data_IF_516875258171
#
_entry.id   IF_516875258171
#
_cell.length_a   1.000
_cell.length_b   1.000
_cell.length_c   1.000
_cell.angle_alpha   90.00
_cell.angle_beta   90.00
_cell.angle_gamma   90.00
#
_symmetry.space_group_name_H-M   'P 1'
#
loop_
_entity.id
_entity.type
_entity.pdbx_description
1 polymer ?
#
# COMPACT_ATOMS: atom_id res chain seq x y z
N UNK A 1 -18.53 57.23 29.58
CA UNK A 1 -18.96 56.41 28.70
C UNK A 1 -18.80 56.16 27.57
N UNK A 2 -17.69 57.11 26.74
CA UNK A 2 -17.36 56.89 25.51
C UNK A 2 -16.38 56.00 25.13
N UNK A 3 -15.31 55.80 26.00
CA UNK A 3 -13.86 55.06 25.87
C UNK A 3 -14.16 53.94 25.89
N UNK A 4 -15.48 53.07 26.25
CA UNK A 4 -15.42 51.59 26.62
C UNK A 4 -16.14 50.58 24.58
N UNK A 5 -16.91 52.08 24.27
CA UNK A 5 -17.34 51.46 23.02
C UNK A 5 -16.22 51.33 21.85
N UNK A 6 -14.92 52.29 21.75
CA UNK A 6 -14.00 51.86 20.66
C UNK A 6 -13.15 50.79 20.91
N UNK A 7 -13.23 49.81 22.07
CA UNK A 7 -12.42 48.70 22.64
C UNK A 7 -13.58 47.69 22.20
N UNK A 8 -14.58 47.87 22.05
CA UNK A 8 -15.31 46.76 21.65
C UNK A 8 -15.54 46.28 19.85
N UNK A 9 -15.59 47.19 19.27
CA UNK A 9 -15.46 47.82 17.96
C UNK A 9 -13.73 47.29 17.66
N UNK A 10 -12.84 47.50 18.34
CA UNK A 10 -11.56 47.12 18.12
C UNK A 10 -11.34 45.40 17.91
N UNK A 11 -11.86 44.60 18.84
CA UNK A 11 -11.92 43.29 19.20
C UNK A 11 -13.18 42.77 17.73
N UNK A 12 -14.01 43.39 17.30
CA UNK A 12 -15.09 42.56 16.46
C UNK A 12 -14.28 42.54 15.34
N UNK A 13 -13.26 43.78 14.78
CA UNK A 13 -12.65 43.95 13.54
C UNK A 13 -11.43 43.07 13.31
N UNK A 14 -10.87 42.69 14.49
CA UNK A 14 -9.84 41.43 14.47
C UNK A 14 -10.30 40.03 14.31
N UNK A 15 -11.40 40.02 15.26
CA UNK A 15 -12.25 38.79 14.97
C UNK A 15 -12.52 38.46 13.32
N UNK A 16 -13.04 39.34 12.51
CA UNK A 16 -13.33 39.60 11.10
C UNK A 16 -12.23 39.06 10.42
N UNK A 17 -10.98 39.64 10.87
CA UNK A 17 -9.52 39.62 10.27
C UNK A 17 -8.94 38.08 10.38
N UNK A 18 -9.68 37.64 11.73
CA UNK A 18 -9.06 35.76 11.25
C UNK A 18 -10.04 34.96 11.33
N UNK A 19 -10.87 35.25 10.44
CA UNK A 19 -12.14 34.23 10.42
C UNK A 19 -12.62 34.18 8.77
N UNK A 20 -11.47 34.13 7.81
CA UNK A 20 -12.03 34.06 6.12
C UNK A 20 -12.01 35.32 5.45
N UNK A 21 -10.65 36.08 5.67
CA UNK A 21 -10.72 37.07 4.72
C UNK A 21 -10.47 35.67 3.30
N UNK A 22 -10.93 36.54 1.56
CA UNK A 22 -10.80 35.74 0.54
C UNK A 22 -9.64 35.42 0.45
N UNK A 23 -8.87 34.60 1.15
CA UNK A 23 -7.60 33.84 0.41
C UNK A 23 -8.01 34.11 -1.21
N UNK A 24 -6.67 34.17 -1.68
CA UNK A 24 -6.12 33.97 -3.40
C UNK A 24 -6.51 32.43 -3.35
N UNK A 25 -7.06 32.37 -5.04
CA UNK A 25 -7.45 30.58 -4.60
C UNK A 25 -6.05 29.70 -4.57
N UNK A 26 -6.11 28.73 -3.47
CA UNK A 26 -5.16 28.07 -3.24
C UNK A 26 -4.95 27.24 -4.81
N UNK A 27 -3.47 27.66 -5.11
CA UNK A 27 -3.39 26.98 -6.18
C UNK A 27 -3.19 25.24 -6.23
N UNK A 28 -4.29 24.90 -6.62
CA UNK A 28 -4.78 23.38 -6.77
C UNK A 28 -2.98 22.72 -6.45
N UNK A 29 -2.12 22.01 -5.81
CA UNK A 29 -0.99 21.19 -5.95
C UNK A 29 -1.83 20.03 -6.87
N UNK A 30 -1.08 19.58 -7.76
CA UNK A 30 -1.59 18.91 -8.30
C UNK A 30 -1.22 17.69 -7.27
N UNK A 31 -1.95 16.28 -7.47
CA UNK A 31 -1.83 15.02 -6.45
C UNK A 31 -0.53 14.32 -6.71
N UNK A 32 0.00 14.63 -5.77
CA UNK A 32 1.53 13.70 -5.62
C UNK A 32 1.44 12.07 -6.42
N UNK A 33 2.39 12.03 -7.10
CA UNK A 33 2.07 10.23 -7.44
C UNK A 33 2.65 9.60 -6.59
N UNK A 34 2.22 8.21 -6.41
CA UNK A 34 2.13 7.48 -5.80
C UNK A 34 3.81 6.73 -5.12
N UNK A 35 4.38 6.62 -6.54
CA UNK A 35 5.97 6.55 -6.67
C UNK A 35 6.81 6.85 -6.08
N UNK A 36 6.31 9.08 -6.10
CA UNK A 36 6.71 9.51 -4.85
C UNK A 36 6.53 9.71 -3.56
N UNK A 37 5.65 9.18 -3.33
CA UNK A 37 5.41 9.23 -2.00
C UNK A 37 5.95 7.45 -1.01
N UNK A 38 5.97 7.67 0.25
CA UNK A 38 6.91 6.68 0.88
C UNK A 38 6.15 5.47 0.87
N UNK A 39 4.99 5.17 0.19
CA UNK A 39 4.41 4.56 -0.21
C UNK A 39 4.52 3.51 -1.53
N UNK A 40 5.52 4.08 -2.00
CA UNK A 40 6.29 3.88 -3.42
C UNK A 40 6.38 2.49 -3.91
N UNK A 41 7.41 1.88 -2.60
CA UNK A 41 8.18 0.41 -2.72
C UNK A 41 7.34 -0.93 -2.43
N UNK A 42 5.62 0.13 -1.56
CA UNK A 42 4.78 -1.18 -1.31
C UNK A 42 3.35 -1.35 -2.33
N UNK A 43 3.57 -0.57 -3.37
CA UNK A 43 2.77 -1.28 -4.33
C UNK A 43 2.77 -2.31 -5.23
N UNK A 44 4.17 -2.75 -5.70
CA UNK A 44 4.38 -4.15 -5.78
C UNK A 44 4.82 -5.48 -5.23
N UNK A 45 4.38 -4.98 -3.90
CA UNK A 45 4.89 -6.43 -2.97
C UNK A 45 3.57 -7.14 -2.81
N UNK A 46 2.42 -7.13 -2.66
CA UNK A 46 1.51 -7.90 -3.00
C UNK A 46 1.48 -8.89 -4.34
N UNK A 47 1.92 -8.82 -5.50
CA UNK A 47 2.22 -9.01 -6.66
C UNK A 47 3.55 -10.22 -6.40
N UNK A 48 4.71 -9.51 -5.63
CA UNK A 48 6.11 -10.42 -5.57
C UNK A 48 5.41 -11.69 -4.33
N UNK A 49 4.66 -11.32 -3.95
CA UNK A 49 4.07 -12.38 -2.75
C UNK A 49 3.60 -13.25 -3.09
N UNK A 50 2.77 -12.59 -3.76
CA UNK A 50 1.46 -14.17 -4.51
C UNK A 50 2.32 -14.78 -5.65
N UNK A 51 3.81 -14.60 -6.56
CA UNK A 51 4.42 -15.03 -7.20
C UNK A 51 5.45 -16.35 -6.60
N UNK A 52 5.72 -15.66 -5.30
CA UNK A 52 6.74 -16.80 -4.55
C UNK A 52 5.66 -17.73 -3.86
N UNK A 53 4.40 -17.05 -3.59
CA UNK A 53 3.98 -18.33 -2.97
C UNK A 53 3.06 -19.41 -3.86
N UNK A 54 3.00 -18.91 -5.08
CA UNK A 54 2.39 -20.00 -5.96
C UNK A 54 3.60 -20.70 -6.63
N UNK A 55 4.92 -20.37 -6.87
CA UNK A 55 6.02 -21.32 -7.13
C UNK A 55 6.04 -22.30 -5.48
N UNK A 56 6.11 -21.74 -4.90
CA UNK A 56 6.22 -22.50 -3.41
C UNK A 56 5.17 -23.44 -3.41
N UNK A 57 3.89 -23.35 -3.73
CA UNK A 57 2.86 -24.48 -3.62
C UNK A 57 2.88 -25.21 -5.15
N UNK A 58 3.29 -24.72 -6.19
CA UNK A 58 3.78 -26.02 -7.50
C UNK A 58 4.91 -26.63 -6.66
N UNK A 59 6.21 -26.20 -6.50
CA UNK A 59 7.18 -27.01 -5.52
C UNK A 59 6.60 -28.35 -4.84
N UNK A 60 5.91 -27.57 -3.93
CA UNK A 60 5.02 -28.68 -2.98
C UNK A 60 4.09 -29.75 -3.49
N UNK A 61 3.38 -29.47 -4.78
CA UNK A 61 2.80 -30.39 -5.69
C UNK A 61 3.48 -31.35 -6.37
N UNK A 62 4.63 -30.96 -7.24
CA UNK A 62 5.46 -31.84 -8.00
C UNK A 62 6.24 -32.47 -6.64
N UNK A 63 6.52 -32.64 -5.74
CA UNK A 63 7.50 -33.03 -4.23
C UNK A 63 6.50 -34.21 -3.72
N UNK A 64 4.97 -33.77 -4.14
CA UNK A 64 3.82 -35.16 -3.74
C UNK A 64 3.93 -35.71 -4.34
N UNK A 65 3.31 -35.26 -5.72
CA UNK A 65 3.06 -36.07 -6.90
C UNK A 65 4.77 -37.14 -6.97
N UNK A 66 5.69 -36.93 -7.29
CA UNK A 66 6.95 -37.42 -7.09
C UNK A 66 6.88 -38.63 -6.45
N UNK A 67 6.74 -38.43 -4.67
CA UNK A 67 6.40 -39.32 -3.83
C UNK A 67 5.28 -40.27 -4.17
N UNK A 68 4.33 -39.76 -4.54
CA UNK A 68 2.90 -40.81 -4.85
C UNK A 68 3.48 -41.84 -6.22
N UNK A 69 4.27 -41.09 -7.55
CA UNK A 69 4.80 -42.13 -8.58
C UNK A 69 6.30 -43.13 -7.97
N UNK A 70 6.64 -42.93 -6.68
CA UNK A 70 7.48 -43.41 -6.04
C UNK A 70 7.01 -44.67 -5.25
N UNK A 71 5.89 -44.14 -4.35
CA UNK A 71 4.81 -44.97 -3.56
C UNK A 71 4.34 -46.32 -4.26
N UNK A 72 3.53 -45.58 -5.71
CA UNK A 72 2.50 -46.84 -6.26
C UNK A 72 3.93 -47.53 -7.53
N UNK A 73 4.87 -47.49 -7.24
CA UNK A 73 5.68 -48.28 -8.12
C UNK A 73 6.21 -48.08 -9.38
N UNK A 74 6.76 -46.36 -9.24
CA UNK A 74 7.00 -45.86 -10.15
C UNK A 74 8.72 -46.39 -10.46
N UNK A 75 9.65 -47.27 -11.58
CA UNK A 75 10.29 -47.73 -11.15
C UNK A 75 11.02 -49.24 -10.59
N UNK A 76 10.86 -49.71 -11.03
CA UNK A 76 11.51 -50.96 -10.06
C UNK A 76 11.03 -52.18 -11.21
N UNK A 77 11.50 -51.64 -12.65
CA UNK A 77 11.77 -53.46 -14.05
C UNK A 77 12.62 -53.05 -14.96
N UNK A 78 13.97 -52.65 -14.28
CA UNK A 78 15.36 -52.76 -14.92
C UNK A 78 16.74 -53.15 -13.82
N UNK A 79 16.73 -54.67 -13.16
CA UNK A 79 17.79 -55.22 -12.47
C UNK A 79 18.30 -56.09 -13.51
N UNK A 80 19.16 -56.47 -14.19
CA UNK A 80 19.95 -57.39 -14.90
C UNK A 80 20.02 -58.70 -14.26
N UNK A 81 19.53 -59.51 -13.97
CA UNK A 81 19.55 -60.67 -13.20
C UNK A 81 21.19 -61.42 -13.78
N UNK A 82 21.67 -61.65 -12.56
CA UNK A 82 22.90 -62.11 -12.79
C UNK A 82 22.52 -63.60 -13.45
#
# INVERSE_FOLDING_TARGET
MRMCVTIVWLSTALALAGCGGPGEPEQEEEPMRVEDTAFGPLVGTPKKVEQRTDAAAEQHRDAMNRRLEEDEGGARDEQPAD
#
